data_IF_514171120722
#
_entry.id   IF_514171120722
#
_cell.length_a   1.000
_cell.length_b   1.000
_cell.length_c   1.000
_cell.angle_alpha   90.00
_cell.angle_beta   90.00
_cell.angle_gamma   90.00
#
_symmetry.space_group_name_H-M   'P 1'
#
loop_
_entity.id
_entity.type
_entity.pdbx_description
1 polymer ?
#
# COMPACT_ATOMS: atom_id res chain seq x y z
N UNK A 1 -16.37 -4.03 -6.23
CA UNK A 1 -15.72 -2.67 -5.58
C UNK A 1 -15.82 -1.86 -4.47
N UNK A 2 -15.53 -0.67 -4.37
CA UNK A 2 -15.33 0.02 -2.99
C UNK A 2 -17.22 0.56 -3.34
N UNK A 3 -17.75 0.71 -4.07
CA UNK A 3 -19.43 0.83 -4.24
C UNK A 3 -20.34 -0.19 -3.28
N UNK A 4 -19.92 -1.47 -3.91
CA UNK A 4 -20.88 -2.98 -3.33
C UNK A 4 -20.22 -3.01 -1.73
N UNK A 5 -19.28 -2.61 -1.49
CA UNK A 5 -18.41 -2.84 0.02
C UNK A 5 -19.35 -1.91 0.75
N UNK A 6 -19.52 -0.73 0.31
CA UNK A 6 -20.19 0.85 1.00
C UNK A 6 -21.29 0.17 1.01
N UNK A 7 -22.02 -0.43 0.19
CA UNK A 7 -23.49 -0.66 0.09
C UNK A 7 -24.11 -1.67 0.83
N UNK A 8 -23.26 -3.09 0.95
CA UNK A 8 -23.30 -4.25 1.99
C UNK A 8 -22.65 -3.40 3.70
N UNK A 9 -22.27 -2.59 3.44
CA UNK A 9 -21.65 -2.37 5.05
C UNK A 9 -21.63 -0.92 5.53
N UNK A 10 -22.94 -0.78 5.59
CA UNK A 10 -23.34 0.82 6.13
C UNK A 10 -22.46 1.43 7.17
N UNK A 11 -22.33 0.56 8.02
CA UNK A 11 -21.55 1.25 9.41
C UNK A 11 -20.32 1.21 8.86
N UNK A 12 -19.58 1.09 8.27
CA UNK A 12 -18.05 1.07 8.23
C UNK A 12 -17.77 2.47 8.11
N UNK A 13 -16.77 2.36 8.34
CA UNK A 13 -15.98 4.05 9.06
C UNK A 13 -14.69 3.87 8.72
N UNK A 14 -13.83 3.01 8.45
CA UNK A 14 -12.52 2.60 7.70
C UNK A 14 -12.80 1.77 6.59
N UNK A 15 -11.81 1.87 5.81
CA UNK A 15 -11.04 0.75 4.72
C UNK A 15 -9.60 0.98 4.51
N UNK A 16 -8.77 -0.44 4.24
CA UNK A 16 -7.33 -0.62 4.02
C UNK A 16 -7.45 -1.44 2.93
N UNK A 17 -6.88 -0.44 1.88
CA UNK A 17 -6.65 -1.28 0.59
C UNK A 17 -5.21 -1.76 0.70
N UNK A 18 -5.40 -2.89 0.19
CA UNK A 18 -3.89 -3.69 -0.11
C UNK A 18 -3.09 -3.65 -1.11
N UNK A 19 -3.09 -3.18 -2.03
CA UNK A 19 -2.26 -2.35 -3.18
C UNK A 19 -2.84 -1.67 -4.57
N UNK A 20 -1.39 -0.81 -4.75
CA UNK A 20 -2.01 0.41 -5.69
C UNK A 20 -2.69 0.52 -6.33
N UNK A 21 -2.97 -0.65 -6.94
CA UNK A 21 -4.31 -0.43 -8.33
C UNK A 21 -5.52 -0.26 -7.70
N UNK A 22 -5.87 -0.83 -6.49
CA UNK A 22 -6.67 -1.03 -5.81
C UNK A 22 -7.37 0.35 -4.88
N UNK A 23 -6.18 0.61 -4.73
CA UNK A 23 -6.19 1.81 -4.20
C UNK A 23 -6.72 3.01 -4.89
N UNK A 24 -6.09 3.03 -6.20
CA UNK A 24 -6.63 4.01 -7.18
C UNK A 24 -8.00 3.83 -7.74
N UNK A 25 -8.16 2.51 -7.97
CA UNK A 25 -9.79 2.00 -7.96
C UNK A 25 -11.02 2.58 -6.85
N UNK A 26 -10.31 2.29 -5.57
CA UNK A 26 -11.12 3.22 -4.12
C UNK A 26 -11.14 4.64 -4.40
N UNK A 27 -10.29 5.45 -4.89
CA UNK A 27 -10.19 6.96 -5.00
C UNK A 27 -11.50 7.36 -5.76
N UNK A 28 -11.37 6.65 -6.63
CA UNK A 28 -12.03 7.05 -8.02
C UNK A 28 -13.31 6.41 -7.40
N UNK A 29 -14.02 5.64 -6.68
CA UNK A 29 -15.40 4.90 -6.26
C UNK A 29 -15.75 6.24 -5.06
N UNK A 30 -14.61 6.85 -4.02
CA UNK A 30 -14.95 7.61 -3.45
C UNK A 30 -15.37 8.83 -4.13
N UNK A 31 -14.65 9.45 -5.08
CA UNK A 31 -15.19 10.53 -5.72
C UNK A 31 -16.50 10.24 -6.46
N UNK A 32 -16.54 9.06 -7.14
CA UNK A 32 -18.17 8.79 -7.76
C UNK A 32 -19.13 8.78 -6.80
N UNK A 33 -18.64 7.98 -5.41
CA UNK A 33 -20.12 8.40 -4.66
C UNK A 33 -20.28 9.43 -3.77
N UNK A 34 -19.66 10.64 -4.23
CA UNK A 34 -18.96 11.71 -3.13
C UNK A 34 -19.33 11.79 -1.58
N UNK A 35 -17.88 10.27 -1.81
CA UNK A 35 -18.17 10.47 0.02
C UNK A 35 -16.55 11.23 0.46
N UNK A 36 -17.17 11.81 1.75
CA UNK A 36 -16.15 13.02 2.51
C UNK A 36 -15.04 12.00 2.97
N UNK A 37 -13.97 11.99 2.89
CA UNK A 37 -12.44 11.93 3.15
C UNK A 37 -12.03 12.87 4.45
N UNK A 38 -11.51 12.85 5.59
CA UNK A 38 -11.78 11.19 6.34
C UNK A 38 -13.30 11.25 7.09
N UNK A 39 -13.93 12.34 6.89
CA UNK A 39 -15.42 12.55 7.89
C UNK A 39 -16.45 11.52 7.91
N UNK A 40 -16.31 11.13 6.36
CA UNK A 40 -17.56 9.74 6.36
C UNK A 40 -16.77 8.32 6.18
N UNK A 41 -15.56 8.71 5.83
CA UNK A 41 -14.60 7.18 6.04
C UNK A 41 -13.55 7.47 5.88
N UNK A 42 -12.74 6.80 7.07
CA UNK A 42 -11.28 7.21 6.86
C UNK A 42 -10.54 5.80 5.82
N UNK A 43 -9.47 6.10 4.95
CA UNK A 43 -8.94 5.54 3.76
C UNK A 43 -7.49 5.52 4.33
N UNK A 44 -6.55 3.89 4.43
CA UNK A 44 -5.77 4.08 3.95
C UNK A 44 -5.19 2.95 2.79
N UNK A 45 -4.57 3.41 2.16
CA UNK A 45 -3.69 2.98 0.89
C UNK A 45 -2.22 2.21 1.14
N UNK A 46 -2.47 1.35 0.02
CA UNK A 46 -1.21 0.89 -0.25
C UNK A 46 0.08 1.24 -1.62
N UNK A 47 1.59 1.84 -1.18
CA UNK A 47 2.39 2.04 -2.06
C UNK A 47 1.90 3.78 -2.75
N UNK A 48 3.05 3.62 -3.78
CA UNK A 48 2.92 5.02 -4.17
C UNK A 48 2.80 6.32 -3.71
N UNK A 49 3.88 6.64 -2.95
CA UNK A 49 3.59 8.29 -2.55
C UNK A 49 3.27 8.98 -3.22
N UNK A 50 3.67 9.38 -4.30
CA UNK A 50 3.50 10.33 -5.27
C UNK A 50 1.61 10.64 -6.13
N UNK A 51 1.06 9.46 -5.58
CA UNK A 51 -0.14 8.91 -5.96
C UNK A 51 -0.89 9.89 -4.74
N UNK A 52 -0.38 9.34 -3.31
CA UNK A 52 -0.93 9.62 -2.19
C UNK A 52 -0.75 11.04 -1.82
N UNK A 53 0.31 11.83 -2.44
CA UNK A 53 0.43 13.00 -2.20
C UNK A 53 -0.64 13.93 -3.34
N UNK A 54 -0.37 13.00 -4.29
CA UNK A 54 -1.83 13.90 -5.07
C UNK A 54 -3.37 13.97 -5.21
N UNK A 55 -3.63 12.99 -3.94
CA UNK A 55 -5.03 13.03 -3.64
C UNK A 55 -5.63 14.53 -2.72
N UNK A 56 -6.53 14.51 -2.51
CA UNK A 56 -6.94 15.80 -1.56
C UNK A 56 -8.09 14.70 -1.17
N UNK A 57 -8.09 14.63 0.63
CA UNK A 57 -6.99 14.49 1.00
C UNK A 57 -5.80 13.80 0.71
N UNK A 58 -5.02 14.03 1.19
CA UNK A 58 -3.17 13.24 1.16
C UNK A 58 -3.66 11.79 1.66
N UNK A 59 -3.62 10.88 1.35
CA UNK A 59 -3.91 9.45 2.00
C UNK A 59 -2.56 9.14 2.72
N UNK A 60 -3.12 8.45 3.86
CA UNK A 60 -1.64 7.95 4.49
C UNK A 60 -2.33 6.52 3.48
N UNK A 61 -0.46 5.95 3.73
CA UNK A 61 0.20 4.93 2.86
C UNK A 61 0.54 4.17 3.73
N UNK A 62 0.62 2.70 3.51
CA UNK A 62 1.81 1.90 4.01
C UNK A 62 1.94 1.70 2.82
N UNK A 63 3.28 1.80 2.77
CA UNK A 63 4.95 2.19 2.00
C UNK A 63 5.77 1.05 2.10
N UNK A 64 6.22 0.47 1.15
CA UNK A 64 7.23 -0.83 1.19
C UNK A 64 8.10 -0.03 0.91
N UNK A 65 9.39 -0.19 1.33
CA UNK A 65 11.01 -0.48 1.40
C UNK A 65 11.51 -0.63 0.15
N UNK A 66 11.44 0.14 -0.85
CA UNK A 66 11.76 -0.53 -2.21
C UNK A 66 12.73 -0.15 -2.32
N UNK A 67 13.52 1.12 -2.32
CA UNK A 67 14.98 1.02 -2.55
C UNK A 67 16.22 -0.15 -1.90
N UNK A 68 15.39 -0.83 -0.31
CA UNK A 68 15.65 -1.78 0.65
C UNK A 68 15.70 -2.70 -0.08
N UNK A 69 14.38 -3.24 -0.62
CA UNK A 69 14.21 -4.40 -1.51
C UNK A 69 15.07 -4.68 -2.84
N UNK A 70 14.94 -3.57 -3.57
CA UNK A 70 15.68 -3.14 -4.72
C UNK A 70 17.40 -4.02 -4.22
N UNK A 71 18.05 -3.12 -3.52
CA UNK A 71 19.31 -3.74 -2.82
C UNK A 71 19.12 -4.85 -2.66
N UNK A 72 18.37 -5.42 -1.50
CA UNK A 72 18.89 -7.10 -0.96
C UNK A 72 18.35 -7.62 -2.11
N UNK A 73 17.35 -7.69 -3.01
CA UNK A 73 17.39 -8.56 -4.28
C UNK A 73 18.80 -8.84 -4.95
N UNK A 74 19.06 -7.49 -5.55
CA UNK A 74 20.00 -7.53 -6.00
C UNK A 74 21.50 -8.51 -5.86
N UNK A 75 21.80 -7.69 -4.00
CA UNK A 75 23.02 -8.24 -3.68
C UNK A 75 22.88 -9.95 -2.78
N UNK A 76 21.73 -10.21 -3.29
CA UNK A 76 21.50 -11.88 -2.94
C UNK A 76 21.60 -12.90 -5.09
N UNK A 77 21.31 -11.93 -5.77
CA UNK A 77 21.24 -12.26 -7.19
C UNK A 77 22.89 -12.74 -7.07
N UNK A 78 23.60 -11.73 -7.02
CA UNK A 78 24.90 -11.57 -7.21
C UNK A 78 25.73 -12.57 -6.42
N UNK A 79 25.32 -12.41 -5.19
CA UNK A 79 26.09 -14.20 -4.51
C UNK A 79 25.87 -14.78 -5.17
N UNK A 80 24.47 -15.29 -5.38
CA UNK A 80 24.74 -16.60 -5.98
C UNK A 80 25.09 -16.78 -7.53
N UNK A 81 25.00 -15.57 -8.35
CA UNK A 81 26.01 -15.71 -9.51
C UNK A 81 27.49 -16.18 -9.37
N UNK A 82 27.87 -15.66 -8.15
CA UNK A 82 29.44 -15.85 -8.00
C UNK A 82 29.83 -16.94 -6.96
N UNK A 83 28.80 -17.83 -6.67
CA UNK A 83 28.89 -18.50 -6.05
C UNK A 83 28.59 -20.13 -6.81
N UNK A 84 28.10 -19.12 -8.12
CA UNK A 84 27.31 -20.69 -9.16
C UNK A 84 26.71 -21.87 -9.01
N UNK A 85 26.96 -22.34 -9.78
CA UNK A 85 25.74 -23.88 -9.60
C UNK A 85 26.21 -24.74 -8.29
N UNK A 86 27.20 -24.57 -7.58
CA UNK A 86 27.84 -25.59 -6.50
C UNK A 86 26.96 -25.38 -5.70
N UNK A 87 25.65 -25.81 -5.74
CA UNK A 87 25.36 -26.62 -4.17
C UNK A 87 24.61 -25.39 -3.18
N UNK A 88 24.08 -24.30 -3.73
CA UNK A 88 23.76 -23.62 -2.25
C UNK A 88 22.45 -23.46 -3.08
N UNK A 89 21.46 -24.54 -2.17
CA UNK A 89 19.98 -24.76 -2.45
C UNK A 89 19.34 -23.78 -1.63
N UNK A 90 19.97 -23.29 -0.75
CA UNK A 90 19.23 -22.58 0.73
C UNK A 90 18.62 -21.21 0.23
N UNK A 91 17.38 -21.37 1.36
CA UNK A 91 16.57 -20.36 0.52
C UNK A 91 16.84 -19.34 1.73
N UNK A 92 17.21 -17.88 0.95
CA UNK A 92 17.41 -17.00 1.59
C UNK A 92 16.24 -15.97 1.59
N UNK A 93 15.41 -15.94 3.46
CA UNK A 93 14.25 -15.16 3.42
C UNK A 93 14.78 -13.89 4.28
N UNK A 94 14.41 -12.65 3.65
CA UNK A 94 14.99 -11.31 4.14
C UNK A 94 13.49 -10.90 4.41
N UNK A 95 13.47 -10.26 5.51
CA UNK A 95 12.04 -9.50 5.99
C UNK A 95 12.56 -7.93 5.96
N UNK A 96 11.97 -7.20 5.41
CA UNK A 96 12.20 -5.61 5.17
C UNK A 96 10.73 -5.06 6.18
N UNK A 97 10.84 -4.09 6.56
CA UNK A 97 9.66 -3.21 7.64
C UNK A 97 9.34 -2.41 6.49
N UNK A 98 7.72 -2.45 6.54
CA UNK A 98 7.00 -1.54 5.44
C UNK A 98 7.09 -0.35 6.80
N UNK A 99 6.62 0.94 6.05
CA UNK A 99 6.48 2.21 6.72
C UNK A 99 4.98 2.56 6.34
N UNK A 100 4.61 3.36 7.71
CA UNK A 100 2.95 3.97 7.81
C UNK A 100 3.75 5.37 7.12
N UNK A 101 2.98 6.04 6.32
CA UNK A 101 2.71 7.32 5.71
C UNK A 101 2.03 8.34 6.06
N UNK A 102 1.98 9.03 7.15
CA UNK A 102 0.32 9.76 7.35
C UNK A 102 0.04 10.80 6.29
N UNK A 103 -1.20 10.64 6.04
CA UNK A 103 -1.30 11.84 5.44
C UNK A 103 -2.53 12.08 5.95
N UNK A 104 -3.78 12.84 5.52
CA UNK A 104 -4.99 13.52 6.53
C UNK A 104 -6.54 12.58 5.90
N UNK A 105 -6.42 11.43 5.67
CA UNK A 105 -7.23 11.04 4.99
C UNK A 105 -7.42 9.86 6.31
N UNK A 106 -7.25 9.88 7.41
CA UNK A 106 -8.00 9.07 8.56
C UNK A 106 -8.09 10.15 10.01
N UNK A 107 -9.38 9.97 10.23
CA UNK A 107 -9.84 10.55 11.82
C UNK A 107 -9.38 9.61 12.89
N UNK A 108 -9.87 10.47 13.63
CA UNK A 108 -10.02 9.18 15.15
C UNK A 108 -11.57 9.18 15.65
N UNK A 109 -12.13 8.22 15.50
CA UNK A 109 -13.75 7.87 15.66
C UNK A 109 -13.98 8.30 17.03
#
# INVERSE_FOLDING_TARGET
GLEKLVADNPDMTAVFVTNYEMTMGAVIGVNELALKIPEQLSMIGFDNLQFARACNPKLTIVAQPTPSIAREVAGIMLKRLEEGDAGNTERIAEKLDAEIIMGKSVRAI
#
